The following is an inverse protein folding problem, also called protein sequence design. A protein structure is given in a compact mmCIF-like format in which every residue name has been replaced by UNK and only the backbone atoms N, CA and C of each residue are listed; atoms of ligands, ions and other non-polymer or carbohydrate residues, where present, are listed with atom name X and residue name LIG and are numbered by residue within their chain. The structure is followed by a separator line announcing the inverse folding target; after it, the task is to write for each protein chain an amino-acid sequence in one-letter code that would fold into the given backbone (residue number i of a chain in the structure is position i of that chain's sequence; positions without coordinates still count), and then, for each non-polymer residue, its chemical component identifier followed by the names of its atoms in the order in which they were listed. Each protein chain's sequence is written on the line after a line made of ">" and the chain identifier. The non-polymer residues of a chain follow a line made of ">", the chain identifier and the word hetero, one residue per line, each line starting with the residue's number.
data_IF_723489446829
#
_entry.id   IF_723489446829
#
_cell.length_a   1.000
_cell.length_b   1.000
_cell.length_c   1.000
_cell.angle_alpha   90.00
_cell.angle_beta   90.00
_cell.angle_gamma   90.00
#
_symmetry.space_group_name_H-M   'P 1'
#
loop_
_entity.id
_entity.type
_entity.pdbx_description
1 polymer ?
#
# COMPACT_ATOMS: atom_id res chain seq x y z
N UNK A 1 -1.05 13.55 -20.50
CA UNK A 1 0.00 14.52 -19.62
C UNK A 1 -1.20 14.38 -18.09
N UNK A 2 -0.50 13.37 -17.01
CA UNK A 2 -0.90 13.36 -15.78
C UNK A 2 -0.77 14.80 -15.02
N UNK A 3 -1.52 15.36 -14.46
CA UNK A 3 -1.13 16.80 -13.40
C UNK A 3 -0.83 15.91 -12.22
N UNK A 4 -1.25 14.44 -11.86
CA UNK A 4 -0.60 14.03 -10.54
C UNK A 4 1.01 13.78 -11.20
N UNK A 5 1.65 13.28 -11.65
CA UNK A 5 2.83 12.91 -12.35
C UNK A 5 3.80 14.09 -12.01
N UNK A 6 4.85 13.78 -11.01
CA UNK A 6 5.78 14.06 -10.85
C UNK A 6 6.99 13.76 -11.71
N UNK A 7 8.00 15.32 -13.07
CA UNK A 7 8.84 14.87 -13.66
C UNK A 7 9.84 14.20 -12.73
N UNK A 8 10.78 13.39 -13.02
CA UNK A 8 11.90 13.24 -12.40
C UNK A 8 12.62 13.03 -13.51
N UNK A 9 14.29 13.60 -13.76
CA UNK A 9 14.75 12.91 -14.52
C UNK A 9 15.29 11.41 -14.34
N UNK A 10 15.01 10.57 -14.99
CA UNK A 10 14.98 9.23 -15.38
C UNK A 10 16.97 8.57 -14.75
N UNK A 11 17.60 9.58 -15.62
CA UNK A 11 19.14 9.75 -15.51
C UNK A 11 19.33 9.49 -14.42
N UNK A 12 18.88 10.31 -13.13
CA UNK A 12 19.27 10.66 -11.85
C UNK A 12 19.16 9.43 -11.06
N UNK A 13 18.21 9.02 -11.27
CA UNK A 13 17.25 7.53 -10.32
C UNK A 13 18.48 6.81 -10.78
N UNK A 14 18.87 6.49 -12.02
CA UNK A 14 19.15 5.49 -12.41
C UNK A 14 20.61 5.22 -11.84
N UNK A 15 21.29 6.81 -11.64
CA UNK A 15 22.64 6.79 -11.89
C UNK A 15 23.01 6.94 -9.80
N UNK A 16 21.61 7.15 -9.41
CA UNK A 16 21.30 7.05 -7.53
C UNK A 16 21.55 5.02 -7.34
N UNK A 17 20.88 4.65 -8.39
CA UNK A 17 20.68 3.46 -8.12
C UNK A 17 21.90 2.24 -8.36
N UNK A 18 22.73 3.02 -8.72
CA UNK A 18 23.98 2.13 -8.95
C UNK A 18 25.52 2.58 -8.49
N UNK A 19 24.91 3.74 -7.08
CA UNK A 19 26.14 3.69 -6.05
C UNK A 19 25.86 2.71 -5.34
N UNK A 20 26.78 2.57 -4.54
CA UNK A 20 27.12 1.96 -2.92
C UNK A 20 26.84 2.75 -1.73
N UNK A 21 25.58 2.38 -1.37
CA UNK A 21 25.49 3.38 0.22
C UNK A 21 26.48 3.98 0.73
N UNK A 22 26.57 4.74 1.05
CA UNK A 22 27.85 5.29 2.22
C UNK A 22 27.13 5.50 3.97
N UNK A 23 26.18 4.22 4.08
CA UNK A 23 25.69 4.38 5.25
C UNK A 23 25.04 2.92 5.49
N UNK A 24 25.41 1.88 6.58
CA UNK A 24 24.20 0.92 6.42
C UNK A 24 22.88 0.99 7.03
N UNK A 25 22.05 0.94 5.69
CA UNK A 25 20.30 1.24 5.84
C UNK A 25 20.06 0.26 7.31
N UNK A 26 18.89 1.19 7.66
CA UNK A 26 18.02 0.86 8.85
C UNK A 26 16.44 0.72 8.64
N UNK A 27 15.88 -0.50 8.83
CA UNK A 27 14.80 -0.13 8.30
C UNK A 27 13.85 -0.89 9.38
N UNK A 28 12.30 -0.32 9.61
CA UNK A 28 11.50 -0.60 9.73
C UNK A 28 10.75 -2.03 9.40
N UNK A 29 10.44 -2.95 9.82
CA UNK A 29 9.22 -3.48 9.78
C UNK A 29 8.03 -3.44 10.75
N UNK A 30 6.96 -3.29 10.03
CA UNK A 30 5.44 -2.49 10.29
C UNK A 30 4.82 -4.10 9.91
N UNK A 31 4.49 -4.73 11.65
CA UNK A 31 3.50 -5.10 11.81
C UNK A 31 1.67 -4.75 11.82
N UNK A 32 1.24 -4.77 10.46
CA UNK A 32 -0.05 -4.04 10.42
C UNK A 32 -1.24 -4.69 11.00
N UNK A 33 -2.08 -4.82 11.07
CA UNK A 33 -3.12 -5.23 11.62
C UNK A 33 -3.70 -6.32 10.35
N UNK A 34 -3.20 -6.23 9.35
CA UNK A 34 -3.85 -7.21 8.27
C UNK A 34 -2.40 -8.49 8.55
N UNK A 35 -1.43 -8.17 9.55
CA UNK A 35 -0.39 -9.44 9.42
C UNK A 35 -0.72 -10.74 10.11
N UNK A 36 -2.22 -10.90 11.12
CA UNK A 36 -2.86 -12.06 11.28
C UNK A 36 -3.11 -12.50 10.34
N UNK A 37 -3.84 -11.97 8.60
CA UNK A 37 -4.32 -12.56 7.71
C UNK A 37 -3.79 -13.00 6.93
N UNK A 38 -2.30 -12.99 7.01
CA UNK A 38 -1.07 -13.33 6.54
C UNK A 38 -0.63 -15.00 6.20
N UNK A 39 -0.98 -15.78 5.30
CA UNK A 39 -0.87 -17.19 5.83
C UNK A 39 0.40 -17.66 6.35
N UNK A 40 0.14 -18.98 6.57
CA UNK A 40 1.22 -19.70 7.54
C UNK A 40 2.48 -19.70 7.01
N UNK A 41 3.04 -20.09 6.11
CA UNK A 41 4.06 -20.14 4.81
C UNK A 41 4.55 -19.24 4.73
N UNK A 42 4.16 -17.56 4.33
CA UNK A 42 4.43 -16.31 4.04
C UNK A 42 4.68 -15.67 5.36
N UNK A 43 4.07 -15.93 6.08
CA UNK A 43 4.52 -15.77 7.82
C UNK A 43 5.47 -16.15 8.58
N UNK A 44 6.18 -17.24 8.16
CA UNK A 44 7.46 -18.32 8.07
C UNK A 44 8.63 -17.60 7.23
N UNK A 45 8.18 -17.55 5.97
CA UNK A 45 9.21 -16.51 5.16
C UNK A 45 9.34 -15.32 5.61
N UNK A 46 8.41 -14.52 6.31
CA UNK A 46 9.20 -13.16 6.38
C UNK A 46 9.96 -13.05 7.80
N UNK A 47 8.99 -14.06 8.91
CA UNK A 47 9.62 -14.23 10.27
C UNK A 47 11.53 -14.57 9.71
N UNK A 48 11.37 -15.03 8.88
CA UNK A 48 12.89 -15.95 8.79
C UNK A 48 13.73 -14.55 8.35
N UNK A 49 13.33 -14.10 7.14
CA UNK A 49 13.40 -12.34 6.59
C UNK A 49 14.16 -11.65 7.71
N UNK A 50 13.08 -11.16 8.70
CA UNK A 50 13.49 -10.45 9.80
C UNK A 50 14.48 -10.87 10.54
N UNK A 51 14.79 -12.38 10.64
CA UNK A 51 15.93 -12.97 11.81
C UNK A 51 17.34 -12.99 10.69
N UNK A 52 17.03 -12.90 9.92
CA UNK A 52 18.52 -12.78 8.83
C UNK A 52 19.46 -11.51 9.12
N UNK A 53 18.08 -10.61 9.00
CA UNK A 53 18.40 -9.13 8.51
C UNK A 53 18.09 -8.66 9.61
N UNK A 54 18.46 -9.05 11.06
CA UNK A 54 18.06 -8.45 12.53
C UNK A 54 18.99 -7.12 12.74
N UNK A 55 20.27 -6.95 12.36
CA UNK A 55 21.03 -6.08 12.68
C UNK A 55 20.45 -4.54 11.80
N UNK A 56 20.18 -4.73 10.60
CA UNK A 56 19.35 -3.60 9.72
C UNK A 56 17.68 -3.58 10.10
N UNK A 57 17.07 -4.42 10.47
CA UNK A 57 15.50 -4.61 10.86
C UNK A 57 14.94 -4.25 12.36
N UNK A 58 14.24 -3.29 12.34
CA UNK A 58 13.29 -3.53 13.77
C UNK A 58 12.00 -3.53 13.72
N UNK A 59 11.14 -4.17 13.99
CA UNK A 59 9.88 -4.98 14.53
C UNK A 59 9.75 -3.92 15.32
N UNK A 60 8.15 -2.82 15.13
CA UNK A 60 7.18 -2.40 15.47
C UNK A 60 5.61 -2.96 15.10
N UNK A 61 4.61 -2.44 16.05
CA UNK A 61 3.53 -2.16 15.67
C UNK A 61 3.29 -1.36 15.09
N UNK A 62 2.25 -0.77 13.73
CA UNK A 62 1.64 0.17 13.11
C UNK A 62 1.19 1.07 14.74
N UNK A 63 1.13 2.14 14.47
CA UNK A 63 0.64 3.69 15.12
C UNK A 63 -1.10 3.08 15.16
N UNK A 64 -1.63 3.68 16.58
CA UNK A 64 -2.44 2.99 16.33
C UNK A 64 -3.63 3.72 15.51
N UNK A 65 -3.39 5.09 15.11
CA UNK A 65 -4.66 5.82 14.07
C UNK A 65 -4.28 4.89 12.43
N UNK A 66 -3.32 4.28 12.04
CA UNK A 66 -3.11 3.55 10.79
C UNK A 66 -4.43 3.20 10.50
N UNK A 67 -5.68 2.59 12.33
CA UNK A 67 -6.46 1.42 11.46
C UNK A 67 -7.71 2.49 11.16
N UNK A 68 -7.59 3.80 11.10
CA UNK A 68 -8.94 4.49 10.60
C UNK A 68 -8.18 4.94 9.36
N UNK A 69 -7.06 4.40 8.97
CA UNK A 69 -7.11 5.00 7.12
C UNK A 69 -7.73 3.83 6.26
N UNK A 70 -8.04 2.66 6.74
CA UNK A 70 -8.96 1.89 5.55
C UNK A 70 -9.81 2.68 5.52
N UNK A 71 -10.78 3.35 6.44
CA UNK A 71 -12.20 4.09 6.24
C UNK A 71 -11.94 5.10 5.49
N UNK A 72 -10.69 6.04 5.61
CA UNK A 72 -10.28 7.55 4.82
C UNK A 72 -10.03 6.73 4.03
N UNK A 73 -9.51 5.76 3.27
CA UNK A 73 -8.89 5.75 2.06
C UNK A 73 -10.49 5.50 1.39
N UNK A 74 -11.15 4.57 2.03
CA UNK A 74 -12.27 3.90 1.13
C UNK A 74 -13.14 5.34 1.29
N UNK A 75 -13.64 6.14 1.90
CA UNK A 75 -14.34 7.29 1.46
C UNK A 75 -13.48 8.19 0.34
N UNK A 76 -12.01 8.34 -0.03
CA UNK A 76 -11.67 8.73 -1.03
C UNK A 76 -11.79 8.58 -2.06
N UNK A 77 -11.58 6.87 -2.07
CA UNK A 77 -11.19 6.29 -3.27
C UNK A 77 -12.55 5.95 -4.20
N UNK A 78 -14.12 5.53 -3.74
CA UNK A 78 -14.96 5.39 -3.70
C UNK A 78 -15.51 6.66 -4.45
N UNK A 79 -15.46 8.10 -3.29
CA UNK A 79 -16.07 9.05 -4.36
C UNK A 79 -15.33 9.82 -5.62
N UNK A 80 -13.77 9.48 -5.75
CA UNK A 80 -13.24 10.03 -7.10
C UNK A 80 -14.23 8.82 -7.74
N UNK A 81 -13.82 7.68 -7.53
CA UNK A 81 -14.20 6.42 -8.52
C UNK A 81 -16.01 7.11 -8.56
N UNK A 82 -16.52 7.28 -8.23
CA UNK A 82 -17.92 8.15 -8.44
C UNK A 82 -18.15 9.21 -9.41
N UNK A 83 -17.27 10.28 -8.95
CA UNK A 83 -16.82 10.95 -9.59
C UNK A 83 -16.15 10.98 -11.27
N UNK A 84 -15.39 10.08 -11.11
CA UNK A 84 -14.89 10.21 -12.38
C UNK A 84 -15.42 8.77 -13.17
N UNK A 85 -16.21 7.77 -12.95
CA UNK A 85 -16.78 7.21 -13.29
C UNK A 85 -18.75 7.09 -13.82
N UNK A 86 -18.84 8.48 -12.92
CA UNK A 86 -20.46 8.68 -13.44
C UNK A 86 -20.82 8.61 -15.10
N UNK A 87 -20.54 9.24 -15.80
CA UNK A 87 -20.64 9.20 -16.96
C UNK A 87 -21.38 8.29 -17.88
N UNK A 88 -19.98 7.17 -17.40
CA UNK A 88 -20.38 5.66 -17.61
C UNK A 88 -21.20 4.83 -17.13
N UNK A 89 -21.76 5.26 -16.10
CA UNK A 89 -22.68 4.57 -15.23
C UNK A 89 -24.08 4.91 -15.91
N UNK A 90 -24.25 6.32 -16.10
CA UNK A 90 -25.55 6.99 -16.54
C UNK A 90 -25.46 6.58 -17.60
N UNK A 91 -24.45 6.59 -18.26
CA UNK A 91 -24.70 5.75 -19.92
C UNK A 91 -25.27 4.37 -19.81
N UNK A 92 -24.57 3.26 -19.39
CA UNK A 92 -24.94 2.22 -19.30
C UNK A 92 -24.47 0.98 -18.25
N UNK A 93 -25.15 1.30 -16.93
CA UNK A 93 -24.68 0.47 -15.62
C UNK A 93 -24.18 -1.33 -15.95
N UNK A 94 -25.52 -1.50 -17.00
CA UNK A 94 -24.75 -2.61 -17.02
C UNK A 94 -23.78 -3.43 -17.63
N UNK A 95 -22.79 -2.46 -17.91
CA UNK A 95 -21.79 -2.65 -18.72
C UNK A 95 -20.76 -2.60 -17.52
N UNK A 96 -20.89 -2.21 -16.16
CA UNK A 96 -20.25 -2.26 -15.47
C UNK A 96 -20.00 -3.49 -14.31
N UNK A 97 -19.05 -4.09 -14.41
CA UNK A 97 -18.95 -5.39 -13.03
C UNK A 97 -19.92 -4.42 -11.70
N UNK A 98 -20.45 -5.42 -10.73
CA UNK A 98 -21.45 -5.46 -9.73
C UNK A 98 -20.68 -4.32 -8.76
N UNK A 99 -19.21 -5.00 -8.78
CA UNK A 99 -18.19 -4.62 -7.37
C UNK A 99 -18.30 -2.69 -8.05
N UNK A 100 -17.80 -2.52 -9.46
CA UNK A 100 -17.56 -1.33 -9.83
C UNK A 100 -19.10 -0.52 -9.50
N UNK A 101 -20.37 -0.92 -9.81
CA UNK A 101 -21.33 -0.33 -9.76
C UNK A 101 -22.04 0.11 -8.26
N UNK A 102 -21.51 -1.04 -7.58
CA UNK A 102 -21.53 -1.01 -5.85
C UNK A 102 -20.95 0.23 -5.28
N UNK A 103 -19.41 -0.01 -5.56
CA UNK A 103 -18.74 1.60 -4.99
C UNK A 103 -18.64 2.67 -5.22
N UNK A 104 -19.38 3.32 -6.87
CA UNK A 104 -20.19 4.12 -7.23
C UNK A 104 -21.09 4.61 -6.80
N UNK A 105 -22.14 3.35 -6.29
CA UNK A 105 -23.24 3.77 -5.41
C UNK A 105 -22.77 4.47 -3.85
N UNK A 106 -21.78 3.95 -3.57
CA UNK A 106 -21.50 4.17 -1.83
C UNK A 106 -20.77 5.47 -2.37
N UNK A 107 -19.59 6.07 -2.93
CA UNK A 107 -19.29 7.10 -3.50
C UNK A 107 -20.11 7.85 -3.89
N UNK A 108 -21.23 7.94 -4.23
CA UNK A 108 -22.45 9.20 -4.00
C UNK A 108 -22.90 9.62 -2.90
N UNK A 109 -23.04 8.57 -2.21
CA UNK A 109 -23.63 8.85 -0.56
C UNK A 109 -22.43 9.46 0.34
N UNK A 110 -21.43 9.65 -0.12
CA UNK A 110 -20.33 10.28 0.71
C UNK A 110 -20.54 11.83 0.88
N UNK A 111 -20.57 12.35 2.08
CA UNK A 111 -20.80 14.19 2.05
C UNK A 111 -19.61 14.60 1.55
N UNK A 112 -19.56 15.82 1.53
CA UNK A 112 -18.21 16.80 1.43
C UNK A 112 -17.47 16.68 2.58
N UNK A 113 -18.62 16.83 3.84
CA UNK A 113 -17.53 16.90 5.36
C UNK A 113 -17.00 15.51 5.51
N UNK A 114 -17.57 14.68 4.81
CA UNK A 114 -16.42 13.05 5.31
C UNK A 114 -15.25 13.04 4.01
N UNK A 115 -15.51 13.40 2.96
CA UNK A 115 -14.42 13.41 1.69
C UNK A 115 -12.88 14.70 2.23
N UNK A 116 -13.59 15.81 2.76
CA UNK A 116 -12.68 16.99 3.56
C UNK A 116 -12.33 16.25 4.62
N UNK A 117 -12.65 15.54 5.46
CA UNK A 117 -12.16 14.99 6.40
C UNK A 117 -11.35 13.61 6.42
N UNK A 118 -11.87 12.86 5.45
CA UNK A 118 -10.67 11.98 5.02
C UNK A 118 -9.35 12.83 4.18
N UNK A 119 -9.41 13.89 3.65
CA UNK A 119 -8.29 14.39 3.19
C UNK A 119 -7.19 14.76 4.35
N UNK A 120 -7.62 15.53 4.81
CA UNK A 120 -7.04 15.95 6.52
C UNK A 120 -6.85 14.96 7.24
N UNK A 121 -7.02 14.29 7.34
CA UNK A 121 -6.84 12.59 7.71
C UNK A 121 -5.56 11.97 7.42
N UNK A 122 -5.67 12.48 5.75
CA UNK A 122 -4.17 12.04 4.92
C UNK A 122 -3.36 12.66 5.30
N UNK A 123 -3.27 14.16 5.49
CA UNK A 123 -2.04 14.70 5.18
C UNK A 123 -1.72 14.81 6.71
N UNK A 124 -2.38 14.39 8.28
CA UNK A 124 -1.83 14.35 9.55
C UNK A 124 -1.24 13.07 9.40
N UNK A 125 -1.85 12.10 8.70
CA UNK A 125 -1.09 10.96 8.74
C UNK A 125 -0.09 10.72 8.06
N UNK A 126 0.65 11.30 6.86
CA UNK A 126 1.70 11.83 6.19
C UNK A 126 2.76 12.27 6.97
N UNK A 127 2.28 13.52 7.84
CA UNK A 127 3.20 13.99 8.50
C UNK A 127 3.46 13.36 9.49
N UNK A 128 2.76 12.81 10.44
CA UNK A 128 3.33 11.72 11.27
C UNK A 128 3.96 10.64 11.13
N UNK A 129 3.96 9.76 10.02
CA UNK A 129 4.68 9.02 9.55
C UNK A 129 5.85 9.48 8.79
N UNK A 130 6.52 10.36 8.32
CA UNK A 130 7.35 11.22 7.92
C UNK A 130 8.46 10.98 9.25
N UNK A 131 8.22 11.90 10.05
CA UNK A 131 9.20 10.97 11.84
C UNK A 131 9.15 10.09 11.09
N UNK A 132 9.25 8.76 10.64
CA UNK A 132 9.72 7.82 10.67
C UNK A 132 11.43 7.71 10.49
N UNK A 133 11.39 8.87 9.17
CA UNK A 133 12.77 8.75 8.21
C UNK A 133 13.64 9.85 9.06
N UNK A 134 13.56 10.25 10.05
CA UNK A 134 14.55 10.72 10.90
C UNK A 134 15.60 9.56 11.60
N UNK A 135 14.91 8.68 12.04
CA UNK A 135 15.77 7.42 12.17
C UNK A 135 15.63 6.15 11.21
N UNK A 136 15.18 5.99 10.01
CA UNK A 136 15.28 4.82 9.56
C UNK A 136 15.12 5.13 7.94
N UNK A 137 15.64 4.71 6.99
CA UNK A 137 15.67 4.65 5.72
C UNK A 137 14.47 4.00 4.57
N UNK A 138 14.04 3.46 5.79
CA UNK A 138 12.51 3.29 5.05
C UNK A 138 11.89 1.86 5.47
N UNK A 139 10.59 1.75 5.22
CA UNK A 139 9.63 0.71 6.16
C UNK A 139 9.62 -0.50 4.60
N UNK A 140 9.72 -1.75 5.79
CA UNK A 140 9.18 -3.12 5.02
C UNK A 140 8.20 -3.29 5.60
N UNK A 141 7.22 -4.01 4.62
CA UNK A 141 5.52 -4.90 4.22
C UNK A 141 5.58 -6.31 4.05
N UNK A 142 4.66 -7.26 4.40
CA UNK A 142 4.59 -7.88 3.04
C UNK A 142 3.60 -6.79 2.02
N UNK A 143 3.84 -7.57 0.59
CA UNK A 143 3.26 -7.21 -0.93
C UNK A 143 1.75 -7.66 -0.49
N UNK A 144 1.55 -8.50 -0.22
CA UNK A 144 0.20 -9.69 0.14
C UNK A 144 0.34 -10.30 0.97
N UNK A 145 -1.09 -10.88 1.22
CA UNK A 145 -1.11 -12.16 1.97
C UNK A 145 -0.45 -13.08 2.12
N UNK A 146 -0.35 -13.51 0.96
CA UNK A 146 0.61 -14.80 0.56
C UNK A 146 0.84 -14.66 -1.00
N UNK A 147 1.34 -16.03 -1.35
CA UNK A 147 1.39 -16.29 -2.93
C UNK A 147 0.22 -15.60 -3.69
N UNK A 148 0.57 -15.96 -4.96
CA UNK A 148 -0.81 -15.47 -6.28
C UNK A 148 -1.60 -16.53 -6.19
N UNK A 149 -2.96 -16.22 -5.91
CA UNK A 149 -4.44 -17.06 -6.01
C UNK A 149 -3.90 -17.59 -7.41
N UNK A 150 -4.67 -19.33 -6.82
CA UNK A 150 -4.05 -19.90 -8.36
C UNK A 150 -5.83 -19.54 -9.39
N UNK A 151 -5.53 -19.41 -10.57
CA UNK A 151 -6.76 -18.99 -11.40
C UNK A 151 -7.05 -17.66 -11.87
N UNK A 152 -7.87 -17.45 -12.12
CA UNK A 152 -8.48 -15.80 -12.67
C UNK A 152 -9.88 -15.00 -11.97
N UNK A 153 -9.98 -15.78 -10.74
CA UNK A 153 -11.19 -15.85 -10.26
C UNK A 153 -10.89 -14.46 -8.85
N UNK A 154 -9.62 -14.20 -8.76
CA UNK A 154 -9.36 -13.33 -7.74
C UNK A 154 -8.05 -12.88 -7.73
N UNK A 155 -7.46 -11.61 -7.64
CA UNK A 155 -6.12 -10.90 -7.53
C UNK A 155 -5.66 -10.67 -6.07
N UNK A 156 -6.19 -11.49 -4.82
CA UNK A 156 -5.96 -11.15 -3.77
C UNK A 156 -6.22 -9.81 -3.33
N UNK A 157 -6.13 -9.81 -2.34
CA UNK A 157 -6.18 -8.50 -1.15
C UNK A 157 -5.54 -7.22 -1.57
N UNK A 158 -5.65 -6.01 -1.67
CA UNK A 158 -5.31 -5.08 -1.45
C UNK A 158 -4.77 -4.10 0.05
N UNK A 159 -4.87 -5.10 1.03
CA UNK A 159 -4.83 -4.69 2.49
C UNK A 159 -3.62 -4.54 2.47
N UNK A 160 -2.49 -4.69 2.47
CA UNK A 160 -1.24 -3.96 2.15
C UNK A 160 -0.71 -2.73 1.80
N UNK A 161 -1.03 -2.63 0.32
CA UNK A 161 -1.61 -1.36 -0.50
C UNK A 161 -2.05 -0.18 0.44
N UNK A 162 -3.02 -0.60 0.94
CA UNK A 162 -3.84 0.86 1.74
C UNK A 162 -3.07 1.81 1.66
N UNK A 163 -2.62 1.58 2.99
CA UNK A 163 -2.29 2.63 4.18
C UNK A 163 -0.96 3.11 3.37
N UNK A 164 0.38 2.66 2.48
CA UNK A 164 0.72 3.63 1.45
C UNK A 164 0.23 3.79 0.28
N UNK A 165 -0.46 3.87 -0.26
CA UNK A 165 -1.69 4.50 -1.36
C UNK A 165 -2.07 5.49 -0.86
N UNK A 166 -2.98 5.73 0.33
CA UNK A 166 -3.60 6.70 0.91
C UNK A 166 -2.97 7.76 1.18
N UNK A 167 -1.67 7.83 1.59
CA UNK A 167 -0.34 8.35 2.23
C UNK A 167 0.54 9.31 1.04
N UNK A 168 -0.24 8.24 -0.21
CA UNK A 168 0.77 8.77 -1.43
C UNK A 168 1.93 8.66 -1.40
N UNK A 169 2.85 7.52 -0.53
CA UNK A 169 3.92 7.00 -0.27
C UNK A 169 4.46 6.39 -1.43
N UNK A 170 5.73 6.48 -2.30
CA UNK A 170 6.29 5.46 -3.08
C UNK A 170 6.28 4.17 -2.27
N UNK A 171 6.20 3.50 -3.28
CA UNK A 171 6.64 1.99 -3.06
C UNK A 171 7.05 0.79 -4.30
N UNK A 172 8.26 -0.10 -3.62
CA UNK A 172 8.53 -0.87 -4.74
C UNK A 172 8.62 -2.13 -4.16
N UNK A 173 7.73 -3.16 -4.78
CA UNK A 173 7.70 -4.79 -4.44
C UNK A 173 8.87 -5.56 -5.12
N UNK A 174 9.89 -6.04 -4.32
CA UNK A 174 10.99 -6.99 -4.95
C UNK A 174 10.65 -8.59 -4.03
N UNK A 175 10.63 -9.48 -5.02
CA UNK A 175 10.44 -10.89 -4.68
C UNK A 175 11.51 -11.30 -4.62
N UNK A 176 11.59 -10.73 -2.97
CA UNK A 176 12.82 -11.83 -2.42
C UNK A 176 12.45 -13.17 -1.60
N UNK A 177 11.44 -13.05 -1.77
CA UNK A 177 11.12 -14.54 -1.00
C UNK A 177 9.97 -15.38 -1.52
N UNK A 178 10.27 -16.31 -1.71
CA UNK A 178 9.81 -18.06 -2.17
C UNK A 178 8.33 -18.81 -1.32
N UNK A 179 7.45 -18.76 -1.65
CA UNK A 179 7.03 -19.73 -0.59
C UNK A 179 7.24 -21.33 -1.12
N UNK A 180 6.14 -22.38 -0.66
CA UNK A 180 6.74 -23.90 -1.16
C UNK A 180 5.99 -23.86 -2.10
N UNK A 181 5.27 -23.19 -2.96
CA UNK A 181 5.09 -23.48 -4.59
C UNK A 181 5.72 -23.25 -5.26
N UNK A 182 6.94 -22.55 -4.90
CA UNK A 182 7.66 -21.90 -5.98
C UNK A 182 7.65 -21.00 -6.48
N UNK A 183 6.76 -20.00 -5.80
CA UNK A 183 5.90 -18.29 -5.97
C UNK A 183 6.46 -17.35 -5.37
N UNK A 184 6.44 -16.25 -5.90
CA UNK A 184 7.12 -14.90 -5.23
C UNK A 184 6.50 -14.72 -4.47
N UNK A 185 6.95 -14.54 -3.38
CA UNK A 185 6.47 -13.65 -2.06
C UNK A 185 7.39 -12.14 -1.81
N UNK A 186 6.53 -11.28 -2.37
CA UNK A 186 7.13 -9.69 -2.31
C UNK A 186 7.09 -9.16 -1.17
N UNK A 187 8.28 -8.62 -1.10
CA UNK A 187 9.04 -7.81 0.34
C UNK A 187 8.57 -5.87 -0.39
N UNK A 188 7.36 -5.47 0.31
CA UNK A 188 7.16 -4.30 0.04
C UNK A 188 8.41 -3.36 0.76
N UNK A 189 8.66 -2.32 -0.16
CA UNK A 189 9.76 -1.12 0.54
C UNK A 189 8.94 0.49 0.14
N UNK A 190 8.71 0.66 1.32
CA UNK A 190 7.94 1.99 1.42
C UNK A 190 9.09 3.63 1.61
#
# INVERSE_FOLDING_TARGET
>A
YDPATIHFAADEILEASQKEPHFEPKFIFYKTDKWKNIDKESKNAFEFFIKKFKKNIEVFDVPGYFKDIPKHHQIIHETDLANNFQAYYKKDKKKLSKEMRDAIERGLKHSAYDYVNAIDFMEQSYQSYKEVFEDYHGVITPSASGVADKGLKSTGSADFQKIWTYMGLPTISLPLLTGESDLPLGVQLI
#
